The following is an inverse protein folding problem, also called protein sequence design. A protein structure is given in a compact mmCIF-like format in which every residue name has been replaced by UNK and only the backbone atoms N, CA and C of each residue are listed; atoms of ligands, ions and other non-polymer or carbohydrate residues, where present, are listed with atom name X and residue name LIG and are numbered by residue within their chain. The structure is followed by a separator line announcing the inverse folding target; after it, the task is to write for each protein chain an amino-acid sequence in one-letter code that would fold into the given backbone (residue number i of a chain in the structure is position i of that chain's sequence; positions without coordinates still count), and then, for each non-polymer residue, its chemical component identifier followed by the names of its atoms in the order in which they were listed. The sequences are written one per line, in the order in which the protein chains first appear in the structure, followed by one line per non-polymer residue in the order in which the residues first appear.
data_IF_768083736366
#
_entry.id   IF_768083736366
#
_cell.length_a   1.000
_cell.length_b   1.000
_cell.length_c   1.000
_cell.angle_alpha   90.00
_cell.angle_beta   90.00
_cell.angle_gamma   90.00
#
_symmetry.space_group_name_H-M   'P 1'
#
loop_
_entity.id
_entity.type
_entity.pdbx_description
1 polymer ?
#
# COMPACT_ATOMS: atom_id res chain seq x y z
N UNK A 1 -13.46 16.88 1.98
CA UNK A 1 -13.30 15.83 1.07
C UNK A 1 -12.26 15.88 1.30
N UNK A 2 -11.20 15.01 1.91
CA UNK A 2 -9.57 14.31 0.69
C UNK A 2 -9.94 13.45 0.32
N UNK A 3 -10.42 14.22 -1.20
CA UNK A 3 -10.53 13.20 -2.29
C UNK A 3 -9.21 12.07 -2.47
N UNK A 4 -9.05 10.82 -2.87
CA UNK A 4 -8.38 10.45 -3.09
C UNK A 4 -8.19 10.86 -4.59
N UNK A 5 -6.82 10.68 -5.31
CA UNK A 5 -6.54 10.85 -6.16
C UNK A 5 -6.75 10.18 -7.45
N UNK A 6 -7.15 9.06 -7.61
CA UNK A 6 -7.56 7.98 -8.31
C UNK A 6 -7.75 6.76 -7.75
N UNK A 7 -8.81 5.88 -8.04
CA UNK A 7 -8.99 4.23 -7.22
C UNK A 7 -8.18 3.37 -8.27
N UNK A 8 -7.14 2.59 -7.82
CA UNK A 8 -6.24 1.69 -8.82
C UNK A 8 -6.51 0.47 -8.33
N UNK A 9 -6.53 -0.28 -9.17
CA UNK A 9 -6.82 -1.80 -9.26
C UNK A 9 -5.09 -2.10 -8.44
N UNK A 10 -5.00 -3.49 -7.44
CA UNK A 10 -3.49 -3.81 -6.77
C UNK A 10 -3.18 -4.50 -7.82
N UNK A 11 -3.56 -5.21 -9.10
CA UNK A 11 -3.26 -5.64 -10.15
C UNK A 11 -2.61 -4.70 -11.32
N UNK A 12 -2.81 -3.67 -11.75
CA UNK A 12 -2.07 -2.57 -12.23
C UNK A 12 -1.25 -2.61 -11.32
N UNK A 13 -0.81 -2.72 -10.53
CA UNK A 13 0.49 -2.05 -9.51
C UNK A 13 1.62 -3.14 -9.82
N UNK A 14 3.11 -2.14 -9.95
CA UNK A 14 4.53 -3.73 -10.22
C UNK A 14 4.58 -3.99 -8.88
N UNK A 15 5.05 -5.03 -8.34
CA UNK A 15 5.56 -5.50 -7.39
C UNK A 15 7.03 -5.34 -7.46
N UNK A 16 7.41 -5.13 -6.15
CA UNK A 16 8.64 -4.80 -5.94
C UNK A 16 9.44 -5.94 -5.13
N UNK A 17 9.92 -7.11 -5.50
CA UNK A 17 10.15 -7.73 -4.82
C UNK A 17 11.44 -7.65 -3.45
N UNK A 18 12.35 -6.70 -4.28
CA UNK A 18 13.37 -6.27 -3.49
C UNK A 18 13.38 -5.04 -2.07
N UNK A 19 12.05 -4.79 -2.68
CA UNK A 19 11.65 -3.68 -1.27
C UNK A 19 10.41 -4.07 -0.36
N UNK A 20 9.68 -5.28 -1.29
CA UNK A 20 8.42 -5.67 -0.70
C UNK A 20 7.29 -4.55 -0.58
N UNK A 21 7.09 -3.90 -2.10
CA UNK A 21 6.24 -2.72 -1.86
C UNK A 21 5.46 -2.39 -3.43
N UNK A 22 4.16 -2.53 -3.55
CA UNK A 22 3.81 -2.42 -5.03
C UNK A 22 4.02 -0.52 -5.13
N UNK A 23 4.22 -0.56 -6.16
CA UNK A 23 4.46 0.72 -6.96
C UNK A 23 4.06 1.33 -8.33
N UNK A 24 3.33 2.32 -8.33
CA UNK A 24 2.67 2.87 -9.33
C UNK A 24 2.87 4.52 -9.83
N UNK A 25 2.74 4.78 -10.81
CA UNK A 25 3.75 5.90 -11.64
C UNK A 25 2.50 7.09 -11.32
N UNK A 26 2.95 7.67 -10.51
CA UNK A 26 2.61 9.20 -10.57
C UNK A 26 2.89 10.59 -11.51
N UNK A 27 1.29 11.04 -11.69
CA UNK A 27 1.83 12.05 -12.89
C UNK A 27 2.68 13.16 -12.31
N UNK A 28 3.03 13.20 -11.21
CA UNK A 28 4.15 14.10 -10.84
C UNK A 28 5.68 13.51 -11.22
N UNK A 29 5.84 12.58 -11.66
CA UNK A 29 7.07 12.09 -12.31
C UNK A 29 7.62 11.48 -11.07
N UNK A 30 7.15 11.06 -9.79
CA UNK A 30 7.36 9.98 -9.25
C UNK A 30 6.81 8.76 -8.87
N UNK A 31 6.59 8.11 -7.70
CA UNK A 31 5.68 6.81 -7.97
C UNK A 31 5.24 6.93 -6.60
N UNK A 32 3.68 6.10 -7.03
CA UNK A 32 3.05 5.62 -5.69
C UNK A 32 4.07 4.15 -4.56
N UNK A 33 4.17 3.99 -3.45
CA UNK A 33 4.29 3.14 -2.80
C UNK A 33 3.63 2.84 -1.84
N UNK A 34 3.10 1.31 -1.61
CA UNK A 34 2.27 0.43 -0.86
C UNK A 34 3.07 -0.94 -0.51
N UNK A 35 3.14 -0.66 1.14
CA UNK A 35 3.73 -2.18 1.46
C UNK A 35 2.32 -3.39 1.02
N UNK A 36 3.01 -4.49 1.67
CA UNK A 36 2.10 -5.88 1.68
C UNK A 36 1.26 -5.85 2.98
N UNK A 37 1.90 -5.30 4.13
CA UNK A 37 1.79 -5.12 5.43
C UNK A 37 0.77 -3.82 5.85
N UNK A 38 0.85 -3.14 5.03
CA UNK A 38 -0.03 -2.01 5.03
C UNK A 38 -1.31 -2.42 4.66
N UNK A 39 -1.27 -3.33 3.17
CA UNK A 39 -2.54 -4.07 2.76
C UNK A 39 -3.27 -4.80 4.19
N UNK A 40 -2.22 -5.54 4.58
CA UNK A 40 -2.97 -6.65 4.85
C UNK A 40 -3.41 -6.02 6.71
N UNK A 41 -2.58 -5.06 6.63
CA UNK A 41 -3.68 -4.13 8.10
C UNK A 41 -4.70 -2.78 7.53
N UNK A 42 -5.46 -3.50 6.63
CA UNK A 42 -6.66 -2.80 6.20
C UNK A 42 -6.55 -1.44 5.44
N UNK A 43 -4.98 -1.32 4.98
CA UNK A 43 -4.66 0.17 4.74
C UNK A 43 -4.41 0.53 3.09
N UNK A 44 -5.67 0.87 2.39
CA UNK A 44 -6.09 0.79 1.09
C UNK A 44 -5.00 1.91 0.54
N UNK A 45 -4.47 2.87 1.20
CA UNK A 45 -3.72 4.44 0.75
C UNK A 45 -2.48 4.19 -0.10
N UNK A 46 -2.41 4.49 -0.96
CA UNK A 46 -0.79 4.44 -1.32
C UNK A 46 -0.27 5.82 -1.44
N UNK A 47 1.07 6.70 -1.04
CA UNK A 47 1.27 7.54 -0.99
C UNK A 47 2.58 7.98 -1.80
N UNK A 48 2.54 9.14 -2.48
CA UNK A 48 3.63 9.45 -3.11
C UNK A 48 4.69 10.34 -2.41
N UNK A 49 5.81 10.43 -2.41
CA UNK A 49 6.51 11.25 -1.29
C UNK A 49 6.92 12.59 -2.09
N UNK A 50 7.01 12.72 -3.38
CA UNK A 50 6.69 13.84 -3.89
C UNK A 50 5.97 14.89 -4.16
N UNK A 51 4.65 14.32 -4.28
CA UNK A 51 3.42 15.32 -4.50
C UNK A 51 2.29 15.11 -3.25
N UNK A 52 2.65 14.28 -2.19
CA UNK A 52 1.85 14.65 -1.20
C UNK A 52 0.07 13.88 -1.42
N UNK A 53 0.38 13.42 -3.17
CA UNK A 53 -1.09 12.71 -3.36
C UNK A 53 -1.65 11.32 -2.89
N UNK A 54 -2.34 10.87 -2.69
CA UNK A 54 -2.50 9.77 -2.37
C UNK A 54 -3.55 9.38 -3.50
N UNK A 55 -3.30 7.69 -3.26
CA UNK A 55 -4.32 6.80 -4.72
C UNK A 55 -5.22 5.80 -3.54
N UNK A 56 -6.35 5.34 -3.73
CA UNK A 56 -6.66 4.11 -3.39
C UNK A 56 -6.60 3.00 -3.92
N UNK A 57 -6.22 1.85 -3.07
CA UNK A 57 -5.68 0.59 -3.98
C UNK A 57 -7.01 -0.91 -3.49
N UNK A 58 -7.47 -1.05 -4.48
CA UNK A 58 -8.71 -1.85 -4.77
C UNK A 58 -7.72 -2.87 -4.71
N UNK A 59 -8.04 -3.93 -3.61
CA UNK A 59 -7.58 -5.42 -3.35
C UNK A 59 -8.59 -5.75 -2.59
N UNK A 60 -8.15 -7.31 -3.03
CA UNK A 60 -8.73 -8.76 -1.99
C UNK A 60 -8.18 -8.44 -0.90
N UNK A 61 -9.01 -8.49 0.77
CA UNK A 61 -8.22 -8.94 1.73
C UNK A 61 -7.79 -10.19 1.62
N UNK A 62 -8.16 -11.53 1.36
CA UNK A 62 -7.81 -12.60 1.67
C UNK A 62 -6.61 -13.17 0.80
N UNK A 63 -5.97 -11.78 0.20
CA UNK A 63 -4.77 -12.06 -0.40
C UNK A 63 -3.25 -11.64 0.23
N UNK A 64 -3.80 -11.23 0.88
CA UNK A 64 -3.25 -10.22 2.02
C UNK A 64 -3.36 -10.45 3.49
N UNK A 65 -4.08 -11.73 4.08
CA UNK A 65 -4.54 -11.95 5.21
C UNK A 65 -3.57 -13.06 5.65
N UNK A 66 -2.85 -14.02 5.30
CA UNK A 66 -2.34 -15.27 5.67
C UNK A 66 -0.53 -14.63 6.23
N UNK A 67 -0.57 -13.56 5.77
CA UNK A 67 0.99 -13.08 6.37
C UNK A 67 0.50 -12.25 7.80
N UNK A 68 0.85 -13.30 8.86
CA UNK A 68 0.75 -13.20 9.93
C UNK A 68 0.85 -11.71 10.71
N UNK A 69 0.05 -11.06 11.25
CA UNK A 69 0.40 -9.87 11.80
C UNK A 69 1.78 -9.90 12.46
N UNK A 70 2.94 -9.29 12.15
CA UNK A 70 4.63 -8.99 12.75
C UNK A 70 3.71 -8.17 14.12
N UNK A 71 2.79 -8.74 15.29
CA UNK A 71 2.78 -8.23 16.37
C UNK A 71 3.79 -8.29 17.28
N UNK A 72 4.98 -7.49 17.19
CA UNK A 72 6.10 -7.44 18.05
C UNK A 72 5.80 -5.97 18.83
N UNK A 73 5.26 -5.64 20.04
CA UNK A 73 5.09 -5.26 21.18
C UNK A 73 3.66 -5.71 21.55
N UNK A 74 4.14 -5.73 22.79
CA UNK A 74 4.32 -6.06 23.89
C UNK A 74 3.81 -7.18 24.80
N UNK A 75 4.01 -8.64 24.14
CA UNK A 75 3.78 -9.62 25.84
C UNK A 75 5.08 -9.58 26.80
N UNK A 76 5.22 -8.99 27.53
CA UNK A 76 5.98 -9.30 28.66
C UNK A 76 5.82 -8.58 30.15
N UNK A 77 5.16 -9.16 30.66
CA UNK A 77 5.18 -9.41 32.11
C UNK A 77 3.93 -7.90 32.61
#
# INVERSE_FOLDING_TARGET
MGAYYDEIEIEDMVWDDVKGVYHYPCPCGDRFEISRKQLANYEDIATCPSCSLVIRVVYDPLDFEDEPPDDEESVSE
#
